data_IF_591828296374
#
_entry.id   IF_591828296374
#
_cell.length_a   1.000
_cell.length_b   1.000
_cell.length_c   1.000
_cell.angle_alpha   90.00
_cell.angle_beta   90.00
_cell.angle_gamma   90.00
#
_symmetry.space_group_name_H-M   'P 1'
#
loop_
_entity.id
_entity.type
_entity.pdbx_description
1 polymer ?
#
# COMPACT_ATOMS: atom_id res chain seq x y z
N UNK A 1 -8.83 20.54 -6.57
CA UNK A 1 -8.06 21.41 -7.64
C UNK A 1 -8.85 22.73 -7.92
N UNK A 2 -9.56 23.49 -6.71
CA UNK A 2 -10.19 24.83 -6.96
C UNK A 2 -9.19 25.89 -7.30
N UNK A 3 -9.08 26.72 -7.59
CA UNK A 3 -8.09 27.57 -8.19
C UNK A 3 -8.92 28.66 -7.13
N UNK A 4 -7.96 29.18 -6.14
CA UNK A 4 -8.42 30.47 -5.52
C UNK A 4 -8.27 31.77 -6.61
N UNK A 5 -8.38 32.92 -6.08
CA UNK A 5 -8.22 34.37 -7.02
C UNK A 5 -6.71 34.73 -6.48
N UNK A 6 -5.85 33.74 -5.98
CA UNK A 6 -4.72 34.65 -5.68
C UNK A 6 -3.84 33.84 -5.34
N UNK A 7 -2.94 33.04 -6.81
CA UNK A 7 -1.72 32.76 -6.91
C UNK A 7 -0.94 31.66 -6.10
N UNK A 8 -1.32 31.04 -4.79
CA UNK A 8 -0.80 30.18 -3.85
C UNK A 8 -1.82 28.82 -3.62
N UNK A 9 -0.39 27.78 -3.71
CA UNK A 9 -1.40 26.57 -3.71
C UNK A 9 -1.33 26.57 -2.00
N UNK A 10 -2.00 26.10 -1.68
CA UNK A 10 -1.84 25.72 -0.05
C UNK A 10 -2.03 24.36 0.10
N UNK A 11 -0.92 23.58 -0.07
CA UNK A 11 -0.27 22.49 0.52
C UNK A 11 -1.39 22.21 1.98
N UNK A 12 -1.93 20.77 2.15
CA UNK A 12 -2.29 20.50 3.16
C UNK A 12 -3.43 19.24 3.23
N UNK A 13 -5.01 19.90 2.92
CA UNK A 13 -5.92 19.30 3.38
C UNK A 13 -6.28 18.33 2.00
N UNK A 14 -6.08 18.51 0.64
CA UNK A 14 -6.61 17.80 -0.57
C UNK A 14 -5.37 16.69 -0.65
N UNK A 15 -4.51 16.55 -0.15
CA UNK A 15 -3.18 15.63 -0.29
C UNK A 15 -3.14 14.56 0.58
N UNK A 16 -4.04 14.15 1.58
CA UNK A 16 -4.00 13.27 2.25
C UNK A 16 -5.81 12.80 1.94
N UNK A 17 -6.04 11.46 1.17
CA UNK A 17 -6.98 10.74 0.96
C UNK A 17 -7.36 9.75 2.62
N UNK A 18 -8.62 10.13 3.68
CA UNK A 18 -8.73 9.08 4.54
C UNK A 18 -9.70 8.49 4.47
N UNK A 19 -9.44 7.18 4.46
CA UNK A 19 -10.18 5.88 4.01
C UNK A 19 -10.57 5.18 5.37
N UNK A 20 -12.26 5.23 5.35
CA UNK A 20 -12.56 4.85 7.07
C UNK A 20 -13.95 3.70 6.92
N UNK A 21 -13.78 3.65 4.99
CA UNK A 21 -14.72 2.53 4.41
C UNK A 21 -13.89 1.15 4.79
N UNK A 22 -14.85 -0.07 4.81
CA UNK A 22 -14.07 -1.53 4.32
C UNK A 22 -13.76 -1.49 2.82
N UNK A 23 -13.60 -0.66 1.94
CA UNK A 23 -13.33 -0.86 0.70
C UNK A 23 -12.52 0.15 -0.05
N UNK A 24 -11.93 0.18 -0.65
CA UNK A 24 -11.24 1.26 -1.60
C UNK A 24 -10.99 0.89 -3.45
N UNK A 25 -11.33 1.50 -4.34
CA UNK A 25 -11.21 1.52 -5.33
C UNK A 25 -10.16 2.20 -5.45
N UNK A 26 -8.95 2.07 -5.61
CA UNK A 26 -8.22 3.40 -6.44
C UNK A 26 -8.23 3.74 -7.88
N UNK A 27 -8.03 5.02 -7.81
CA UNK A 27 -8.29 5.89 -9.36
C UNK A 27 -7.12 6.79 -8.73
N UNK A 28 -6.56 7.33 -10.46
CA UNK A 28 -5.44 8.21 -10.85
C UNK A 28 -6.27 9.48 -10.42
N UNK A 29 -6.76 9.88 -10.82
CA UNK A 29 -8.31 11.02 -10.58
C UNK A 29 -8.04 11.41 -9.01
N UNK A 30 -8.43 10.60 -8.00
CA UNK A 30 -8.88 10.62 -6.79
C UNK A 30 -7.36 10.70 -5.67
N UNK A 31 -6.87 9.67 -6.11
CA UNK A 31 -5.28 9.45 -5.47
C UNK A 31 -3.82 9.46 -5.99
N UNK A 32 -3.92 9.45 -7.35
CA UNK A 32 -2.27 9.44 -7.71
C UNK A 32 -1.47 10.87 -7.02
N UNK A 33 -0.19 10.70 -6.63
CA UNK A 33 0.59 11.30 -5.85
C UNK A 33 0.10 11.97 -4.75
N UNK A 34 -1.04 11.49 -4.16
CA UNK A 34 -1.23 11.72 -2.67
C UNK A 34 -1.15 10.34 -1.33
N UNK A 35 -1.32 11.10 -0.01
CA UNK A 35 -1.16 9.56 0.65
C UNK A 35 -2.47 9.29 0.94
N UNK A 36 -2.82 7.77 0.72
CA UNK A 36 -4.31 7.27 1.20
C UNK A 36 -3.66 6.70 2.51
N UNK A 37 -4.60 7.34 3.90
CA UNK A 37 -4.53 7.00 4.94
C UNK A 37 -5.85 5.68 5.54
N UNK A 38 -5.20 4.75 6.29
CA UNK A 38 -5.97 3.50 6.08
C UNK A 38 -6.31 3.38 7.76
N UNK A 39 -7.67 3.98 7.99
CA UNK A 39 -8.29 4.30 9.32
C UNK A 39 -9.47 3.42 9.91
N UNK A 40 -8.93 2.35 9.68
CA UNK A 40 -9.90 1.09 10.22
C UNK A 40 -9.79 -0.22 10.72
N UNK A 41 -9.84 0.09 12.22
CA UNK A 41 -9.21 -1.23 12.94
C UNK A 41 -10.02 -2.60 12.56
N UNK A 42 -10.88 -2.99 11.37
CA UNK A 42 -11.89 -3.78 11.62
C UNK A 42 -11.15 -3.96 9.62
N UNK A 43 -9.94 -3.75 9.30
CA UNK A 43 -9.26 -4.11 7.77
C UNK A 43 -9.95 -2.97 6.82
N UNK A 44 -9.31 -3.27 5.78
CA UNK A 44 -9.84 -2.34 4.28
C UNK A 44 -9.13 -2.79 3.27
N UNK A 45 -10.10 -3.79 2.49
CA UNK A 45 -9.45 -4.06 0.87
C UNK A 45 -9.71 -3.03 -0.23
N UNK A 46 -8.26 -2.90 -0.36
CA UNK A 46 -7.70 -1.58 -1.49
C UNK A 46 -7.51 -2.33 -2.49
N UNK A 47 -8.48 -2.13 -3.90
CA UNK A 47 -7.75 -2.83 -5.32
C UNK A 47 -7.37 -1.65 -5.80
N UNK A 48 -5.77 -1.67 -6.13
CA UNK A 48 -5.21 -0.88 -7.07
C UNK A 48 -5.49 -0.93 -8.75
N UNK A 49 -5.63 0.33 -9.29
CA UNK A 49 -6.41 0.22 -11.26
C UNK A 49 -5.39 -1.06 -11.44
N UNK A 50 -5.84 -1.42 -13.34
CA UNK A 50 -5.10 -1.97 -13.34
C UNK A 50 -3.91 -1.21 -13.76
N UNK A 51 -2.84 -2.21 -14.02
CA UNK A 51 -1.03 -1.44 -14.37
C UNK A 51 -1.39 -1.30 -16.08
N UNK A 52 -0.68 -0.17 -16.44
CA UNK A 52 -0.39 0.03 -17.27
C UNK A 52 0.85 1.04 -18.03
N UNK A 53 2.30 1.10 -16.80
CA UNK A 53 3.26 2.11 -16.79
C UNK A 53 3.02 3.15 -16.62
N UNK A 54 1.86 3.64 -16.19
CA UNK A 54 1.96 4.92 -16.23
C UNK A 54 2.64 6.09 -15.12
N UNK A 55 3.62 5.35 -14.79
CA UNK A 55 4.49 6.10 -13.68
C UNK A 55 4.01 6.80 -12.25
N UNK A 56 2.14 6.72 -11.94
CA UNK A 56 1.34 6.89 -10.88
C UNK A 56 2.04 6.12 -10.06
N UNK A 57 1.85 7.20 -8.79
CA UNK A 57 2.28 6.22 -7.48
C UNK A 57 1.42 6.73 -6.22
N UNK A 58 1.40 5.75 -5.71
CA UNK A 58 0.42 5.49 -4.62
C UNK A 58 1.13 5.28 -3.46
N UNK A 59 0.83 6.23 -2.13
CA UNK A 59 1.29 5.67 -1.08
C UNK A 59 0.39 5.44 -0.03
N UNK A 60 0.41 4.49 0.48
CA UNK A 60 -0.59 4.32 2.06
C UNK A 60 0.54 4.09 3.60
N UNK A 61 -0.70 4.69 4.35
CA UNK A 61 0.14 4.48 5.30
C UNK A 61 -1.15 4.39 6.45
N UNK A 62 -0.91 3.11 7.05
CA UNK A 62 -1.71 2.68 8.28
C UNK A 62 -1.82 3.56 9.57
N UNK A 63 -3.20 4.41 9.89
CA UNK A 63 -3.21 5.16 10.60
C UNK A 63 -3.96 4.90 11.60
N UNK A 64 -4.70 3.32 11.25
CA UNK A 64 -5.18 3.20 12.64
C UNK A 64 -4.52 1.52 12.46
N UNK A 65 -4.28 0.93 13.83
CA UNK A 65 -3.91 -0.65 13.23
C UNK A 65 -5.31 -1.25 13.47
N UNK A 66 -4.84 -1.91 12.39
CA UNK A 66 -5.65 -3.33 12.68
C UNK A 66 -5.62 -4.09 13.80
N UNK A 67 -6.76 -4.36 14.30
CA UNK A 67 -7.57 -5.15 15.44
C UNK A 67 -8.47 -6.18 15.02
N UNK A 68 -8.72 -6.81 13.81
CA UNK A 68 -9.47 -7.62 13.13
C UNK A 68 -9.72 -7.70 11.84
N UNK A 69 -10.01 -8.88 11.33
CA UNK A 69 -9.90 -9.17 9.95
C UNK A 69 -8.13 -8.96 9.05
N UNK A 70 -8.30 -7.98 8.03
CA UNK A 70 -7.14 -8.00 7.54
C UNK A 70 -7.54 -6.23 6.49
N UNK A 71 -6.21 -5.52 6.49
CA UNK A 71 -6.04 -4.48 5.89
C UNK A 71 -5.24 -5.29 4.79
N UNK A 72 -5.68 -5.49 3.29
CA UNK A 72 -5.49 -6.02 2.36
C UNK A 72 -5.20 -4.61 1.10
N UNK A 73 -4.03 -4.96 0.17
CA UNK A 73 -3.88 -4.05 -0.65
C UNK A 73 -3.13 -5.24 -1.87
N UNK A 74 -4.47 -5.02 -3.04
CA UNK A 74 -4.16 -6.05 -4.32
C UNK A 74 -4.38 -5.49 -5.85
N UNK A 75 -3.73 -6.14 -6.68
CA UNK A 75 -3.87 -5.59 -7.84
C UNK A 75 -5.57 -5.92 -8.30
N UNK A 76 -6.00 -5.45 -9.78
CA UNK A 76 -7.38 -5.10 -10.12
C UNK A 76 -7.59 -6.55 -10.75
N UNK A 77 -6.26 -7.56 -11.25
CA UNK A 77 -6.38 -8.49 -12.28
C UNK A 77 -5.26 -9.18 -11.91
N UNK A 78 -4.97 -11.00 -12.17
CA UNK A 78 -4.03 -11.98 -11.90
C UNK A 78 -2.84 -11.71 -12.92
N UNK A 79 -3.22 -10.98 -13.70
CA UNK A 79 -1.94 -10.71 -14.71
C UNK A 79 -1.05 -9.78 -14.36
N UNK A 80 -1.46 -8.47 -13.44
CA UNK A 80 -0.95 -7.75 -12.65
C UNK A 80 -0.08 -8.37 -11.45
N UNK A 81 1.37 -8.03 -11.22
CA UNK A 81 2.13 -8.38 -10.12
C UNK A 81 2.82 -7.20 -9.68
N UNK A 82 3.20 -7.78 -8.27
CA UNK A 82 4.28 -6.86 -7.82
C UNK A 82 5.82 -7.42 -7.86
N UNK A 83 6.71 -6.40 -8.15
CA UNK A 83 8.03 -6.68 -7.86
C UNK A 83 8.60 -5.23 -6.79
N UNK A 84 9.30 -6.05 -5.96
CA UNK A 84 9.83 -5.43 -5.31
C UNK A 84 10.11 -5.95 -3.38
N UNK A 85 10.36 -5.28 -2.75
CA UNK A 85 10.35 -5.88 -1.56
C UNK A 85 9.29 -5.39 0.01
N UNK A 86 9.53 -5.58 1.23
CA UNK A 86 8.88 -5.23 2.37
C UNK A 86 9.81 -5.26 3.07
N UNK A 87 10.23 -4.31 3.84
CA UNK A 87 11.15 -4.36 5.46
C UNK A 87 10.34 -4.16 6.57
N UNK A 88 10.53 -4.93 7.49
CA UNK A 88 9.58 -5.71 8.60
C UNK A 88 10.48 -5.37 9.67
N UNK A 89 10.66 -4.54 10.57
CA UNK A 89 11.43 -4.34 11.95
C UNK A 89 10.77 -5.91 12.94
N UNK A 90 11.39 -6.45 13.33
CA UNK A 90 11.50 -7.55 14.62
C UNK A 90 10.95 -7.57 15.79
N UNK A 91 9.87 -8.06 16.13
CA UNK A 91 9.31 -7.91 17.28
C UNK A 91 10.53 -8.10 18.53
N UNK A 92 10.77 -7.22 19.48
CA UNK A 92 11.71 -7.44 20.70
C UNK A 92 13.05 -7.60 20.00
N UNK A 93 13.64 -7.46 18.79
CA UNK A 93 15.10 -7.37 18.10
C UNK A 93 15.78 -6.30 17.77
N UNK A 94 16.80 -5.77 17.66
CA UNK A 94 17.10 -4.79 17.00
C UNK A 94 17.87 -5.28 15.23
N UNK A 95 16.20 -5.98 15.17
CA UNK A 95 16.84 -6.78 13.56
C UNK A 95 15.98 -5.99 12.61
N UNK A 96 15.68 -6.66 11.53
CA UNK A 96 14.72 -6.50 10.63
C UNK A 96 14.47 -7.52 9.43
N UNK A 97 13.58 -8.03 9.28
CA UNK A 97 13.32 -9.55 8.14
C UNK A 97 12.88 -8.25 7.21
N UNK A 98 13.64 -9.13 5.64
CA UNK A 98 12.88 -8.48 4.45
C UNK A 98 12.45 -9.47 3.75
N UNK A 99 11.19 -9.46 3.14
CA UNK A 99 10.40 -10.17 2.02
C UNK A 99 10.24 -10.12 1.29
N UNK A 100 10.59 -10.40 0.04
CA UNK A 100 11.03 -10.12 -1.39
C UNK A 100 9.71 -10.45 -1.72
N UNK A 101 9.27 -9.92 -2.85
CA UNK A 101 8.25 -10.70 -3.72
C UNK A 101 8.63 -11.84 -4.35
N UNK A 102 7.55 -12.81 -5.02
CA UNK A 102 7.55 -14.30 -5.29
C UNK A 102 7.38 -13.44 -6.76
N UNK A 103 6.97 -14.19 -7.68
CA UNK A 103 6.89 -14.12 -9.34
C UNK A 103 5.47 -13.52 -9.36
N UNK A 104 4.46 -14.30 -8.64
CA UNK A 104 3.01 -14.48 -8.96
C UNK A 104 2.17 -13.64 -7.62
N UNK A 105 3.44 -12.96 -7.10
CA UNK A 105 2.71 -12.11 -5.81
C UNK A 105 1.72 -10.87 -6.12
N UNK A 106 0.52 -10.87 -5.65
CA UNK A 106 -0.44 -9.99 -6.40
C UNK A 106 -1.33 -9.10 -4.92
N UNK A 107 -0.70 -9.80 -4.06
CA UNK A 107 -1.63 -9.10 -2.97
C UNK A 107 -0.48 -9.04 -1.55
N UNK A 108 -0.91 -7.63 -0.58
CA UNK A 108 -0.35 -7.63 0.75
C UNK A 108 -1.35 -7.32 1.68
N UNK A 109 -1.29 -8.64 2.39
CA UNK A 109 -2.26 -8.64 3.95
C UNK A 109 -1.00 -8.45 4.99
N UNK A 110 -1.66 -7.52 5.53
CA UNK A 110 -1.52 -7.49 7.40
C UNK A 110 -2.97 -7.21 8.00
N UNK A 111 -2.60 -8.03 9.08
CA UNK A 111 -3.20 -8.55 10.41
C UNK A 111 -2.93 -7.83 11.37
N UNK A 112 -2.82 -6.55 11.82
CA UNK A 112 -2.47 -5.99 13.34
C UNK A 112 -1.37 -6.81 14.09
N UNK A 113 -0.98 -7.74 13.55
CA UNK A 113 0.85 -8.79 14.13
C UNK A 113 1.38 -8.99 13.46
N UNK A 114 1.96 -10.38 12.90
CA UNK A 114 2.67 -11.00 12.43
C UNK A 114 2.87 -10.58 10.97
N UNK A 115 2.06 -10.38 10.33
CA UNK A 115 2.20 -9.24 8.88
C UNK A 115 2.01 -8.05 8.90
N UNK A 116 2.34 -7.36 9.85
CA UNK A 116 2.20 -6.21 10.31
C UNK A 116 0.80 -5.57 9.87
N UNK A 117 0.08 -4.00 9.72
CA UNK A 117 -0.66 -3.12 9.69
C UNK A 117 -0.84 -2.80 11.41
N UNK A 118 0.13 -1.78 12.06
CA UNK A 118 0.34 -1.21 13.03
C UNK A 118 0.59 0.03 12.51
N UNK A 119 -0.49 0.82 13.29
CA UNK A 119 0.04 3.02 12.98
C UNK A 119 1.22 2.58 12.65
N UNK A 120 1.46 3.96 11.47
CA UNK A 120 2.84 3.88 10.72
C UNK A 120 3.26 3.38 10.33
N UNK A 121 2.80 2.18 9.92
CA UNK A 121 3.46 1.46 8.56
C UNK A 121 2.78 2.16 7.39
N UNK A 122 3.88 1.69 6.14
CA UNK A 122 3.84 2.69 5.06
C UNK A 122 4.21 1.99 3.63
N UNK A 123 3.51 2.14 2.75
CA UNK A 123 3.89 1.56 1.42
C UNK A 123 3.91 2.11 0.24
N UNK A 124 4.75 2.01 -0.91
CA UNK A 124 4.91 2.57 -2.04
C UNK A 124 4.75 1.63 -3.50
N UNK A 125 3.72 1.78 -3.60
CA UNK A 125 3.21 0.92 -5.49
C UNK A 125 3.17 1.89 -6.43
N UNK A 126 3.93 1.79 -7.16
CA UNK A 126 4.22 2.83 -8.74
C UNK A 126 3.90 2.15 -9.76
N UNK A 127 3.48 2.19 -10.63
CA UNK A 127 3.19 1.64 -12.20
C UNK A 127 3.73 1.53 -12.65
N UNK A 128 5.01 0.64 -13.11
CA UNK A 128 5.99 1.01 -14.32
C UNK A 128 5.88 -0.20 -15.10
N UNK A 129 6.82 0.07 -15.90
CA UNK A 129 7.05 -0.58 -16.84
C UNK A 129 9.09 -1.26 -16.85
N UNK A 130 9.17 -1.95 -15.59
CA UNK A 130 10.83 -2.16 -15.25
C UNK A 130 11.49 -2.23 -16.90
N UNK A 131 11.33 -3.08 -17.77
CA UNK A 131 12.07 -3.62 -19.06
C UNK A 131 11.49 -2.66 -20.25
N UNK A 132 10.60 -1.61 -19.91
CA UNK A 132 10.16 -1.29 -21.04
C UNK A 132 8.55 -1.27 -21.67
N UNK A 133 8.41 -2.79 -21.28
CA UNK A 133 6.91 -3.61 -22.15
C UNK A 133 5.99 -4.07 -21.27
N UNK A 134 6.40 -5.13 -20.23
CA UNK A 134 5.32 -5.61 -19.27
C UNK A 134 4.87 -4.15 -18.03
N UNK A 135 4.16 -3.87 -17.69
CA UNK A 135 3.72 -2.92 -16.80
C UNK A 135 3.48 -3.73 -15.66
N UNK A 136 4.09 -3.18 -14.41
CA UNK A 136 3.42 -4.27 -13.23
C UNK A 136 3.98 -2.95 -11.91
N UNK A 137 3.59 -3.45 -10.33
CA UNK A 137 3.64 -2.77 -9.32
C UNK A 137 4.88 -2.47 -8.97
N UNK A 138 5.40 -2.18 -9.06
CA UNK A 138 6.95 -1.25 -7.82
C UNK A 138 6.39 -1.51 -6.74
N UNK A 139 6.77 -2.40 -5.79
CA UNK A 139 6.56 -2.14 -4.52
C UNK A 139 7.31 -2.00 -3.69
N UNK A 140 7.49 -1.10 -2.14
CA UNK A 140 8.19 -0.52 -1.24
C UNK A 140 7.73 -0.41 -0.14
N UNK A 141 8.12 -1.37 0.90
CA UNK A 141 7.69 -1.13 2.28
C UNK A 141 8.25 -0.72 3.39
N UNK A 142 7.67 -0.25 4.33
CA UNK A 142 8.56 -0.19 5.72
C UNK A 142 7.42 -0.94 6.43
N UNK A 143 7.36 -1.46 7.56
CA UNK A 143 6.59 -1.97 8.78
C UNK A 143 7.12 -2.74 9.34
N UNK A 144 6.67 -2.69 10.78
CA UNK A 144 6.93 -3.18 12.12
C UNK A 144 5.84 -4.56 11.93
N UNK A 145 6.14 -5.64 13.00
CA UNK A 145 5.27 -6.45 13.78
C UNK A 145 5.18 -6.98 14.75
N UNK A 146 4.64 -7.94 15.14
CA UNK A 146 4.43 -8.46 16.79
C UNK A 146 4.37 -9.92 16.41
N UNK A 147 4.85 -11.00 17.80
CA UNK A 147 4.81 -11.95 17.37
C UNK A 147 5.69 -12.97 16.43
N UNK A 148 5.51 -13.59 16.04
CA UNK A 148 6.15 -14.31 15.17
C UNK A 148 6.08 -13.55 13.92
N UNK A 149 6.84 -13.32 13.21
CA UNK A 149 6.89 -12.80 11.94
C UNK A 149 6.28 -12.88 10.84
N UNK A 150 6.01 -12.90 9.55
CA UNK A 150 5.56 -13.61 8.48
C UNK A 150 5.44 -12.92 7.42
N UNK A 151 6.03 -13.50 6.25
CA UNK A 151 5.73 -12.47 5.20
C UNK A 151 4.28 -11.80 4.83
N UNK A 152 3.88 -10.67 4.22
CA UNK A 152 2.50 -10.24 4.43
C UNK A 152 2.23 -10.15 3.02
N UNK A 153 3.13 -10.85 1.97
CA UNK A 153 2.91 -11.08 0.16
C UNK A 153 2.39 -12.40 0.16
N UNK A 154 1.82 -12.30 -1.17
CA UNK A 154 0.69 -13.90 -1.59
C UNK A 154 0.01 -13.53 -3.07
N UNK A 155 0.01 -14.48 -3.74
CA UNK A 155 -1.11 -14.51 -4.97
C UNK A 155 -2.55 -14.77 -4.71
N UNK A 156 -3.27 -14.01 -4.36
CA UNK A 156 -4.71 -14.40 -3.93
C UNK A 156 -5.71 -14.05 -5.18
N UNK A 157 -5.50 -12.97 -6.01
CA UNK A 157 -6.02 -12.69 -7.39
C UNK A 157 -6.09 -13.73 -8.68
#
# INVERSE_FOLDING_TARGET
MQLLARGGLTPGDESIVDVTTATLTVTAAKHAGKIITLNRAAGITVTLPAATGSGMVYEFVVGTTVTSNNDIIKVANASDVFKGFVVQAQDAGATANIYETAATDDTLTMNGTTTGGLAGDRFTFRDVKLNGTTPLWLLQGFMAATGTEATPLSATV
#
